data_IF_413543272197
#
_entry.id   IF_413543272197
#
_cell.length_a   1.000
_cell.length_b   1.000
_cell.length_c   1.000
_cell.angle_alpha   90.00
_cell.angle_beta   90.00
_cell.angle_gamma   90.00
#
_symmetry.space_group_name_H-M   'P 1'
#
loop_
_entity.id
_entity.type
_entity.pdbx_description
1 polymer ?
#
# COMPACT_ATOMS: atom_id res chain seq x y z
N UNK A 1 -6.08 -15.66 -2.78
CA UNK A 1 -6.13 -14.81 -4.54
C UNK A 1 -5.80 -13.72 -4.26
N UNK A 2 -6.41 -12.84 -3.16
CA UNK A 2 -6.42 -11.37 -2.55
C UNK A 2 -5.02 -10.88 -2.47
N UNK A 3 -4.00 -11.56 -1.91
CA UNK A 3 -2.73 -10.80 -1.85
C UNK A 3 -1.97 -10.49 -4.12
N UNK A 4 -2.34 -11.09 -4.64
CA UNK A 4 -2.12 -11.03 -6.08
C UNK A 4 -2.97 -9.49 -6.52
N UNK A 5 -4.23 -9.63 -6.52
CA UNK A 5 -4.71 -8.55 -6.66
C UNK A 5 -3.85 -7.15 -6.54
N UNK A 6 -4.12 -6.92 -4.72
CA UNK A 6 -3.43 -5.92 -4.10
C UNK A 6 -1.98 -5.48 -4.94
N UNK A 7 -1.10 -6.78 -5.00
CA UNK A 7 0.03 -6.79 -5.68
C UNK A 7 -0.25 -5.50 -6.86
N UNK A 8 -0.97 -6.15 -7.56
CA UNK A 8 -1.16 -5.84 -8.95
C UNK A 8 -1.56 -4.27 -9.36
N UNK A 9 -2.53 -4.03 -8.28
CA UNK A 9 -2.62 -2.50 -8.05
C UNK A 9 -1.65 -1.24 -7.62
N UNK A 10 -0.58 -2.21 -6.47
CA UNK A 10 0.16 -1.49 -5.56
C UNK A 10 1.72 -1.42 -6.63
N UNK A 11 1.61 -2.63 -7.60
CA UNK A 11 3.36 -2.46 -8.08
C UNK A 11 3.02 -1.37 -9.38
N UNK A 12 2.51 -0.72 -9.91
CA UNK A 12 2.26 0.38 -10.85
C UNK A 12 2.28 1.87 -9.82
N UNK A 13 2.23 1.65 -8.40
CA UNK A 13 2.01 2.88 -7.69
C UNK A 13 3.60 2.84 -7.24
N UNK A 14 4.23 1.76 -7.21
CA UNK A 14 5.75 2.16 -6.27
C UNK A 14 6.21 3.01 -6.79
N UNK A 15 6.80 3.96 -5.73
CA UNK A 15 7.88 5.12 -5.83
C UNK A 15 6.70 6.35 -5.68
N UNK A 16 5.44 6.46 -6.40
CA UNK A 16 4.55 7.13 -6.35
C UNK A 16 4.17 7.68 -5.09
N UNK A 17 4.26 9.17 -4.85
CA UNK A 17 3.72 10.26 -3.81
C UNK A 17 1.80 10.13 -4.16
N UNK A 18 1.49 10.64 -2.87
CA UNK A 18 -0.12 10.53 -2.95
C UNK A 18 -1.04 9.47 -3.10
N UNK A 19 -0.81 8.63 -2.57
CA UNK A 19 -1.57 7.07 -2.59
C UNK A 19 -2.34 7.17 -1.27
N UNK A 20 -3.71 7.05 -1.40
CA UNK A 20 -4.49 6.65 -0.07
C UNK A 20 -4.63 5.14 -0.09
N UNK A 21 -4.40 4.43 1.24
CA UNK A 21 -4.86 3.20 1.32
C UNK A 21 -5.75 2.89 2.32
N UNK A 22 -6.81 2.52 2.31
CA UNK A 22 -8.14 2.20 2.87
C UNK A 22 -7.79 0.80 3.44
N UNK A 23 -7.77 0.58 5.04
CA UNK A 23 -7.77 -0.77 5.61
C UNK A 23 -9.19 -1.15 5.90
N UNK A 24 -9.75 -2.42 6.24
CA UNK A 24 -10.71 -3.05 6.35
C UNK A 24 -11.49 -2.20 7.74
N UNK A 25 -10.28 -1.84 8.92
CA UNK A 25 -10.89 -1.30 10.40
C UNK A 25 -11.04 0.33 9.80
N UNK A 26 -10.92 0.64 8.99
CA UNK A 26 -11.36 2.31 8.05
C UNK A 26 -10.33 2.70 8.54
N UNK A 27 -9.14 2.04 8.73
CA UNK A 27 -8.08 3.35 8.80
C UNK A 27 -7.42 3.91 7.44
N UNK A 28 -7.70 5.09 7.35
CA UNK A 28 -6.50 6.08 5.83
C UNK A 28 -4.89 6.32 6.28
N UNK A 29 -4.44 5.80 5.27
CA UNK A 29 -2.88 6.27 5.47
C UNK A 29 -2.79 6.69 3.54
N UNK A 30 -2.42 7.84 3.73
CA UNK A 30 -2.16 8.81 2.82
C UNK A 30 -0.48 8.59 2.74
N UNK A 31 0.66 8.83 1.60
CA UNK A 31 1.44 8.97 1.04
C UNK A 31 2.12 8.41 0.48
N UNK A 32 3.77 8.25 0.28
CA UNK A 32 4.63 7.40 -0.78
C UNK A 32 4.84 5.98 -0.32
N UNK A 33 4.55 5.17 -1.50
CA UNK A 33 4.61 3.78 -1.48
C UNK A 33 5.97 3.35 -1.76
N UNK A 34 6.53 3.30 -0.45
CA UNK A 34 8.02 2.92 -0.12
C UNK A 34 8.66 1.70 -0.45
N UNK A 35 8.06 0.32 -0.20
CA UNK A 35 8.30 -1.06 -0.16
C UNK A 35 7.22 -1.95 -0.59
N UNK A 36 7.02 -2.89 -0.94
CA UNK A 36 6.31 -4.12 -0.83
C UNK A 36 7.02 -5.10 -0.19
N UNK A 37 6.52 -5.77 0.33
CA UNK A 37 6.98 -7.28 0.76
C UNK A 37 6.36 -8.54 0.20
N UNK A 38 6.94 -8.84 -0.85
CA UNK A 38 6.46 -10.54 -1.55
C UNK A 38 5.54 -11.24 -1.03
N UNK A 39 6.66 -11.57 0.32
CA UNK A 39 6.49 -13.11 0.49
C UNK A 39 7.83 -13.61 0.27
N UNK A 40 8.68 -13.87 1.61
CA UNK A 40 9.69 -15.23 1.79
C UNK A 40 8.65 -15.81 2.33
N UNK A 41 9.35 -17.65 2.76
CA UNK A 41 8.43 -18.06 3.42
C UNK A 41 8.01 -18.04 4.68
N UNK A 42 6.75 -17.81 5.36
CA UNK A 42 6.24 -17.66 6.41
C UNK A 42 6.03 -16.27 6.75
N UNK A 43 5.95 -15.22 6.05
CA UNK A 43 5.39 -14.03 6.45
C UNK A 43 4.63 -12.98 5.33
N UNK A 44 3.94 -12.55 6.21
CA UNK A 44 2.27 -11.73 5.91
C UNK A 44 3.11 -10.40 4.96
N UNK A 45 2.54 -10.96 3.55
CA UNK A 45 2.23 -9.81 2.20
C UNK A 45 2.27 -8.49 3.20
N UNK A 46 2.99 -7.19 2.50
CA UNK A 46 2.68 -5.62 3.45
C UNK A 46 3.31 -4.98 2.67
N UNK A 47 2.72 -3.99 2.67
CA UNK A 47 3.26 -2.13 1.92
C UNK A 47 3.47 -1.29 3.13
N UNK A 48 4.63 -0.82 2.69
CA UNK A 48 4.86 -0.02 3.74
C UNK A 48 5.08 1.40 3.31
N UNK A 49 4.09 2.38 3.47
CA UNK A 49 3.77 4.08 3.05
C UNK A 49 4.92 4.80 3.86
N UNK A 50 4.98 5.68 3.54
CA UNK A 50 5.35 6.78 4.21
C UNK A 50 4.68 8.08 4.15
N UNK A 51 4.30 8.34 5.53
CA UNK A 51 3.39 9.60 5.35
C UNK A 51 3.98 11.23 5.21
N UNK A 52 3.24 11.66 5.12
CA UNK A 52 4.22 13.52 4.88
C UNK A 52 4.85 13.95 6.13
N UNK A 53 4.02 13.34 7.42
CA UNK A 53 5.10 13.37 8.63
C UNK A 53 6.59 12.61 8.71
N UNK A 54 6.98 12.19 7.99
CA UNK A 54 7.96 10.95 7.75
C UNK A 54 7.54 9.41 8.11
N UNK A 55 6.43 9.40 8.71
CA UNK A 55 6.16 7.80 9.83
C UNK A 55 6.20 7.24 8.65
N UNK A 56 6.67 5.68 8.87
CA UNK A 56 6.41 4.76 7.44
C UNK A 56 5.78 3.74 8.36
N UNK A 57 4.65 3.82 7.58
CA UNK A 57 3.69 2.58 8.02
C UNK A 57 3.44 1.33 7.72
N UNK A 58 3.70 0.70 7.80
CA UNK A 58 3.10 -1.28 7.66
C UNK A 58 1.63 -1.74 7.12
N UNK A 59 1.53 -1.95 6.34
CA UNK A 59 -0.11 -2.09 6.26
C UNK A 59 -0.15 -3.24 5.72
N UNK A 60 -0.61 -4.60 5.81
CA UNK A 60 -0.77 -5.51 5.68
C UNK A 60 -1.43 -5.88 3.86
N UNK A 61 -1.29 -6.61 3.40
CA UNK A 61 -2.49 -6.63 2.30
C UNK A 61 -3.54 -7.51 2.50
N UNK A 62 -3.64 -7.96 3.21
CA UNK A 62 -4.96 -8.61 3.58
C UNK A 62 -6.08 -8.00 4.58
N UNK A 63 -5.55 -6.66 4.94
CA UNK A 63 -5.86 -5.18 5.52
C UNK A 63 -6.61 -4.31 4.60
N UNK A 64 -5.81 -4.79 3.24
CA UNK A 64 -6.57 -3.36 2.26
C UNK A 64 -7.85 -3.70 1.73
N UNK A 65 -8.43 -2.84 2.04
CA UNK A 65 -10.08 -2.53 1.27
C UNK A 65 -9.90 -1.96 0.02
N UNK A 66 -9.30 -1.04 0.00
CA UNK A 66 -9.26 0.28 -1.17
C UNK A 66 -7.71 1.11 -1.48
N UNK A 67 -7.60 1.47 -2.61
CA UNK A 67 -6.39 1.67 -2.82
C UNK A 67 -6.65 3.05 -4.26
N UNK A 68 -6.48 4.37 -3.57
CA UNK A 68 -6.38 5.31 -4.18
C UNK A 68 -5.28 5.94 -4.46
N UNK A 69 -5.44 6.35 -6.02
CA UNK A 69 -4.34 7.21 -6.57
C UNK A 69 -4.80 8.72 -6.89
N UNK A 70 -4.59 9.45 -6.22
CA UNK A 70 -4.28 11.00 -5.92
C UNK A 70 -3.63 11.10 -7.28
N UNK A 71 -3.03 11.20 -7.97
CA UNK A 71 -2.19 11.67 -9.28
C UNK A 71 -3.23 12.25 -10.06
N UNK A 72 -2.52 13.12 -10.73
CA UNK A 72 -3.23 13.00 -12.03
C UNK A 72 -2.76 12.03 -13.26
N UNK A 73 -3.79 12.03 -13.86
CA UNK A 73 -3.26 10.84 -14.82
C UNK A 73 -2.44 11.60 -16.07
N UNK A 74 -1.78 11.14 -16.17
CA UNK A 74 -0.46 11.62 -16.90
C UNK A 74 -0.92 11.25 -18.43
#
# INVERSE_FOLDING_TARGET
>A
MEVTRALAALQPLYGKGNIEIVTQGGHRVRGIVRSMKTTQALTTPSVKVERADGEIVKIPFSSITEIINHNPPA
#
